data_IF_890852069258
#
_entry.id   IF_890852069258
#
_cell.length_a   1.000
_cell.length_b   1.000
_cell.length_c   1.000
_cell.angle_alpha   90.00
_cell.angle_beta   90.00
_cell.angle_gamma   90.00
#
_symmetry.space_group_name_H-M   'P 1'
#
loop_
_entity.id
_entity.type
_entity.pdbx_description
1 polymer ?
#
# COMPACT_ATOMS: atom_id res chain seq x y z
N UNK A 1 -23.89 -4.51 -41.45
CA UNK A 1 -23.62 -5.46 -40.49
C UNK A 1 -21.94 -5.46 -39.87
N UNK A 2 -20.97 -4.69 -40.38
CA UNK A 2 -19.97 -3.98 -40.21
C UNK A 2 -19.85 -3.30 -39.04
N UNK A 3 -20.38 -1.95 -38.87
CA UNK A 3 -20.42 -1.31 -38.08
C UNK A 3 -21.33 -1.60 -36.51
N UNK A 4 -21.55 -2.69 -36.32
CA UNK A 4 -22.14 -3.13 -35.12
C UNK A 4 -21.24 -3.99 -34.35
N UNK A 5 -20.25 -4.70 -35.15
CA UNK A 5 -19.09 -5.39 -34.61
C UNK A 5 -17.62 -4.37 -34.28
N UNK A 6 -17.95 -3.22 -34.88
CA UNK A 6 -16.87 -2.17 -34.58
C UNK A 6 -17.35 -1.60 -33.35
N UNK A 7 -18.59 -1.43 -33.25
CA UNK A 7 -18.61 -0.65 -32.25
C UNK A 7 -18.90 -1.31 -30.75
N UNK A 8 -19.12 -2.66 -30.96
CA UNK A 8 -19.21 -3.63 -29.38
C UNK A 8 -17.23 -3.80 -29.14
N UNK A 9 -16.84 -4.12 -30.20
CA UNK A 9 -15.33 -3.89 -30.03
C UNK A 9 -15.06 -2.20 -29.28
N UNK A 10 -15.30 -1.30 -29.76
CA UNK A 10 -14.98 0.17 -28.93
C UNK A 10 -14.99 0.16 -27.71
N UNK A 11 -16.62 -0.91 -26.91
CA UNK A 11 -17.18 -0.82 -25.97
C UNK A 11 -16.14 -1.90 -25.01
N UNK A 12 -15.53 -2.80 -25.92
CA UNK A 12 -15.26 -4.09 -25.18
C UNK A 12 -13.39 -3.16 -25.05
N UNK A 13 -12.97 -2.41 -25.26
CA UNK A 13 -12.14 -1.91 -24.96
C UNK A 13 -11.61 -1.10 -24.54
N UNK A 14 -12.71 -0.40 -23.83
CA UNK A 14 -13.37 0.93 -23.29
C UNK A 14 -13.39 0.17 -21.92
N UNK A 15 -12.11 -0.54 -21.28
CA UNK A 15 -12.15 -0.74 -19.33
C UNK A 15 -12.80 0.14 -19.12
N UNK A 16 -13.41 0.87 -18.64
CA UNK A 16 -13.80 2.23 -17.64
C UNK A 16 -13.42 1.70 -16.10
N UNK A 17 -11.86 1.34 -16.20
CA UNK A 17 -11.47 1.01 -14.72
C UNK A 17 -11.78 2.16 -13.46
N UNK A 18 -13.05 1.45 -12.91
CA UNK A 18 -13.63 2.12 -11.67
C UNK A 18 -12.63 2.19 -10.61
N UNK A 19 -11.76 3.48 -10.19
CA UNK A 19 -11.41 2.83 -8.57
C UNK A 19 -12.01 3.35 -7.44
N UNK A 20 -11.70 3.43 -6.66
CA UNK A 20 -12.27 3.50 -5.00
C UNK A 20 -12.74 4.88 -4.62
N UNK A 21 -13.21 5.19 -3.69
CA UNK A 21 -13.19 6.36 -3.14
C UNK A 21 -12.44 7.22 -2.77
N UNK A 22 -11.95 8.34 -3.49
CA UNK A 22 -10.61 9.13 -3.53
C UNK A 22 -9.11 8.35 -4.58
N UNK A 23 -9.50 7.37 -4.91
CA UNK A 23 -8.23 6.89 -5.60
C UNK A 23 -8.76 7.41 -7.34
N UNK A 24 -7.56 7.36 -8.27
CA UNK A 24 -7.39 7.31 -9.44
C UNK A 24 -6.71 6.57 -10.28
N UNK A 25 -7.07 6.35 -11.46
CA UNK A 25 -6.23 5.56 -11.82
C UNK A 25 -4.54 6.03 -12.67
N UNK A 26 -3.75 5.83 -12.37
CA UNK A 26 -2.25 5.98 -12.53
C UNK A 26 -1.88 4.98 -14.02
N UNK A 27 -1.87 5.06 -15.13
CA UNK A 27 -1.23 4.36 -16.08
C UNK A 27 0.21 3.68 -15.70
N UNK A 28 0.97 4.37 -14.79
CA UNK A 28 2.33 3.99 -14.44
C UNK A 28 2.26 3.18 -13.13
N UNK A 29 1.16 2.55 -12.60
CA UNK A 29 0.55 2.17 -11.56
C UNK A 29 0.53 3.16 -10.55
N UNK A 30 0.11 2.95 -9.34
CA UNK A 30 -0.47 3.96 -8.19
C UNK A 30 0.66 3.66 -7.18
N UNK A 31 1.68 4.38 -6.46
CA UNK A 31 2.24 4.71 -5.38
C UNK A 31 1.90 5.37 -4.71
N UNK A 32 1.13 5.74 -3.51
CA UNK A 32 0.83 5.71 -2.53
C UNK A 32 1.36 5.52 -0.85
N UNK A 33 1.81 7.06 -0.81
CA UNK A 33 1.78 7.41 0.78
C UNK A 33 1.06 6.31 1.69
N UNK A 34 1.25 6.87 3.18
CA UNK A 34 0.42 5.98 4.30
C UNK A 34 0.25 7.51 5.41
N UNK A 35 -0.77 6.99 6.35
CA UNK A 35 -0.61 8.08 7.77
C UNK A 35 0.68 7.97 8.28
N UNK A 36 1.00 8.98 8.64
CA UNK A 36 2.46 9.02 9.03
C UNK A 36 3.80 8.80 8.28
N UNK A 37 3.64 8.44 6.84
CA UNK A 37 4.78 7.97 6.45
C UNK A 37 4.88 8.01 4.77
N UNK A 38 5.74 9.08 4.18
CA UNK A 38 5.94 9.68 3.03
C UNK A 38 6.78 8.22 1.97
N UNK A 39 5.95 7.98 1.37
CA UNK A 39 6.51 6.27 0.04
C UNK A 39 7.38 7.13 -0.98
N UNK A 40 8.82 6.97 -1.28
CA UNK A 40 9.19 7.71 -2.49
C UNK A 40 8.91 6.51 -3.33
N UNK A 41 8.75 6.92 -4.90
CA UNK A 41 7.97 5.81 -5.70
C UNK A 41 9.71 5.74 -6.77
N UNK A 42 9.49 4.45 -7.44
CA UNK A 42 10.68 4.23 -7.82
C UNK A 42 9.95 4.91 -9.75
N UNK A 43 11.02 5.83 -9.92
CA UNK A 43 11.01 5.93 -11.44
C UNK A 43 9.99 4.80 -12.64
N UNK A 44 10.15 3.80 -12.19
CA UNK A 44 9.91 2.95 -12.97
C UNK A 44 8.39 2.29 -12.94
N UNK A 45 7.76 2.47 -14.17
CA UNK A 45 6.50 2.42 -14.38
C UNK A 45 5.83 0.87 -13.96
N UNK A 46 4.91 0.26 -12.90
CA UNK A 46 4.31 -1.31 -13.12
C UNK A 46 3.82 -1.36 -14.13
N UNK A 47 3.60 -2.99 -14.39
CA UNK A 47 2.95 -3.07 -15.97
C UNK A 47 1.22 -2.67 -15.44
N UNK A 48 0.45 -2.85 -16.67
CA UNK A 48 -0.76 -2.61 -16.81
C UNK A 48 -1.32 -0.99 -16.24
N UNK A 49 -0.87 -0.69 -15.38
CA UNK A 49 -1.86 0.32 -14.22
C UNK A 49 -2.08 0.35 -13.18
N UNK A 50 -2.71 0.78 -12.56
CA UNK A 50 -3.54 0.92 -11.19
C UNK A 50 -3.65 1.98 -10.56
N UNK A 51 -4.95 1.61 -9.65
CA UNK A 51 -6.08 3.01 -8.85
C UNK A 51 -5.07 3.02 -7.66
N UNK A 52 -4.49 4.35 -7.76
CA UNK A 52 -3.55 4.83 -6.60
C UNK A 52 -4.74 5.93 -5.31
N UNK A 53 -4.22 6.55 -4.30
CA UNK A 53 -4.58 7.49 -3.66
C UNK A 53 -4.56 9.06 -4.59
N UNK A 54 -5.87 9.89 -4.74
CA UNK A 54 -5.84 10.98 -5.49
C UNK A 54 -4.50 11.91 -4.85
N UNK A 55 -4.21 13.38 -5.11
CA UNK A 55 -3.30 14.14 -4.75
C UNK A 55 -3.94 14.83 -3.65
N UNK A 56 -2.87 14.26 -2.40
CA UNK A 56 -3.21 14.73 -0.73
C UNK A 56 -3.92 13.79 0.13
N UNK A 57 -3.86 12.84 -0.63
CA UNK A 57 -4.32 11.95 0.00
C UNK A 57 -3.38 10.58 0.30
N UNK A 58 -3.77 9.80 1.12
CA UNK A 58 -2.64 8.54 1.71
C UNK A 58 -3.54 7.69 2.02
N UNK A 59 -2.95 6.14 2.08
CA UNK A 59 -3.56 4.69 2.57
C UNK A 59 -3.66 5.17 4.13
N UNK A 60 -4.26 4.61 4.87
CA UNK A 60 -5.13 4.63 5.71
C UNK A 60 -4.27 2.93 6.11
N UNK A 61 -4.60 3.02 7.41
CA UNK A 61 -4.26 1.14 7.98
C UNK A 61 -5.38 0.04 7.39
N UNK A 62 -6.30 0.24 6.70
CA UNK A 62 -7.16 -0.13 6.11
C UNK A 62 -7.11 -0.74 4.87
N UNK A 63 -5.97 0.41 4.20
CA UNK A 63 -6.16 0.09 2.71
C UNK A 63 -6.31 1.64 2.29
N UNK A 64 -7.80 1.87 2.69
CA UNK A 64 -8.17 3.26 1.97
C UNK A 64 -7.63 4.85 2.08
N UNK A 65 -7.87 5.18 0.74
CA UNK A 65 -7.79 6.80 0.85
C UNK A 65 -8.30 7.47 1.35
N UNK A 66 -7.57 7.99 2.32
CA UNK A 66 -8.27 9.25 3.17
C UNK A 66 -7.10 10.43 2.84
N UNK A 67 -8.16 11.66 3.51
CA UNK A 67 -7.19 12.85 3.65
C UNK A 67 -5.51 12.78 4.08
N UNK A 68 -4.35 13.31 3.85
CA UNK A 68 -3.13 13.28 4.93
C UNK A 68 -3.88 14.28 6.27
N UNK A 69 -4.81 15.00 6.45
CA UNK A 69 -5.36 15.68 7.52
C UNK A 69 -6.15 14.81 7.88
N UNK A 70 -7.08 14.16 7.85
CA UNK A 70 -7.45 12.80 8.75
C UNK A 70 -6.89 11.59 9.54
N UNK A 71 -5.50 11.96 8.65
CA UNK A 71 -4.89 10.56 9.44
C UNK A 71 -4.68 10.79 10.91
N UNK A 72 -5.01 9.04 11.37
CA UNK A 72 -5.52 9.23 13.39
C UNK A 72 -3.49 9.69 13.35
N UNK A 73 -3.86 10.82 14.77
CA UNK A 73 -2.36 11.19 15.26
C UNK A 73 -1.31 9.97 15.55
N UNK A 74 -0.56 9.85 14.87
CA UNK A 74 0.91 8.52 15.62
C UNK A 74 0.80 8.54 16.35
N UNK A 75 0.32 7.71 17.48
CA UNK A 75 0.02 7.21 18.36
C UNK A 75 1.32 6.33 18.53
N UNK A 76 2.98 6.77 18.67
CA UNK A 76 3.93 6.64 18.74
C UNK A 76 3.66 6.47 20.86
N UNK A 77 3.59 5.35 20.73
CA UNK A 77 3.44 4.75 22.38
C UNK A 77 4.51 4.61 22.84
N UNK A 78 4.81 4.96 23.88
CA UNK A 78 6.40 5.35 24.01
C UNK A 78 6.88 3.54 24.45
N UNK A 79 5.76 2.62 24.56
CA UNK A 79 6.33 1.38 24.25
C UNK A 79 6.76 0.63 23.10
N UNK A 80 6.65 1.24 22.25
CA UNK A 80 6.78 0.31 20.48
C UNK A 80 8.09 0.95 19.89
N UNK A 81 8.98 0.51 19.34
CA UNK A 81 10.60 0.91 18.76
C UNK A 81 9.79 1.79 18.05
N UNK A 82 11.50 2.37 17.62
CA UNK A 82 11.68 2.86 16.29
C UNK A 82 11.05 2.46 15.05
N UNK A 83 10.11 3.39 14.28
CA UNK A 83 9.27 2.86 12.91
C UNK A 83 8.39 1.75 13.03
N UNK A 84 7.97 2.02 14.24
CA UNK A 84 6.61 0.73 14.99
C UNK A 84 5.31 1.86 15.19
N UNK A 85 4.13 1.06 14.79
CA UNK A 85 3.37 2.36 15.62
C UNK A 85 2.17 0.26 16.26
N UNK A 86 1.67 0.87 17.18
CA UNK A 86 0.41 0.13 17.98
C UNK A 86 -0.30 -0.10 17.28
N UNK A 87 -0.83 -1.45 16.97
CA UNK A 87 -2.00 -2.01 16.06
C UNK A 87 -2.81 -2.77 17.02
N UNK A 88 -4.28 -2.96 17.21
CA UNK A 88 -5.08 -3.82 17.76
C UNK A 88 -5.70 -5.20 16.99
N UNK A 89 -4.87 -4.80 15.32
CA UNK A 89 -5.09 -6.07 14.37
C UNK A 89 -4.04 -7.02 14.37
N UNK A 90 -3.70 -7.27 15.63
CA UNK A 90 -2.81 -8.36 15.39
C UNK A 90 -0.86 -7.96 14.71
N UNK A 91 -0.30 -8.74 15.64
CA UNK A 91 1.25 -8.66 14.78
C UNK A 91 1.53 -9.08 13.41
N UNK A 92 0.70 -9.48 12.45
CA UNK A 92 0.88 -10.07 11.28
C UNK A 92 1.62 -8.83 10.38
N UNK A 93 3.17 -8.91 10.54
CA UNK A 93 3.99 -8.21 9.63
C UNK A 93 4.79 -8.94 8.42
N UNK A 94 5.01 -8.12 7.36
CA UNK A 94 5.62 -8.26 6.76
C UNK A 94 7.12 -8.45 6.77
N UNK A 95 8.26 -9.29 6.48
CA UNK A 95 10.10 -9.36 6.33
C UNK A 95 10.33 -9.13 5.38
N UNK A 96 11.97 -9.20 5.60
CA UNK A 96 12.53 -8.86 4.72
C UNK A 96 13.33 -10.21 3.98
N UNK A 97 12.62 -10.90 5.15
CA UNK A 97 12.84 -12.13 3.69
C UNK A 97 11.10 -12.65 3.17
N UNK A 98 10.16 -12.22 3.59
CA UNK A 98 8.99 -12.41 3.17
C UNK A 98 8.37 -11.13 2.97
N UNK A 99 8.84 -10.12 1.85
CA UNK A 99 8.46 -9.01 1.98
C UNK A 99 7.07 -8.94 1.01
N UNK A 100 6.46 -9.86 0.56
CA UNK A 100 5.27 -10.02 -0.11
C UNK A 100 4.29 -10.53 0.99
N UNK A 101 4.30 -11.25 2.20
CA UNK A 101 3.53 -11.93 2.90
C UNK A 101 2.35 -11.37 3.20
N UNK A 102 1.28 -12.28 2.52
CA UNK A 102 0.01 -11.60 3.11
C UNK A 102 -0.69 -11.85 4.31
N UNK A 103 -1.46 -10.89 5.14
CA UNK A 103 -2.26 -11.35 6.35
C UNK A 103 -3.10 -11.35 6.62
N UNK A 104 -4.00 -12.53 6.74
CA UNK A 104 -5.40 -13.40 6.90
C UNK A 104 -5.52 -12.94 8.00
N UNK A 105 -6.78 -12.23 8.68
CA UNK A 105 -7.36 -11.41 9.99
C UNK A 105 -7.09 -13.31 11.08
N UNK A 106 -6.63 -13.89 11.32
CA UNK A 106 -6.51 -15.23 12.00
C UNK A 106 -5.75 -14.49 13.16
N UNK A 107 -6.04 -14.62 14.34
CA UNK A 107 -5.43 -14.33 15.97
C UNK A 107 -5.09 -13.10 16.15
N UNK A 108 -5.90 -11.73 16.21
CA UNK A 108 -5.74 -10.94 16.75
C UNK A 108 -5.65 -10.47 18.33
N UNK A 109 -3.93 -9.96 18.37
CA UNK A 109 -3.70 -9.80 19.39
C UNK A 109 -2.79 -8.30 18.82
N UNK A 110 -3.28 -7.35 19.96
CA UNK A 110 -2.53 -5.98 20.34
C UNK A 110 -1.11 -6.16 19.83
N UNK A 111 -0.70 -5.41 19.28
CA UNK A 111 0.97 -5.36 19.09
C UNK A 111 1.66 -4.09 18.38
N UNK A 112 2.95 -3.60 18.80
CA UNK A 112 3.44 -3.07 18.04
C UNK A 112 3.84 -3.60 16.51
N UNK A 113 3.64 -2.69 15.46
CA UNK A 113 3.64 -3.33 14.04
C UNK A 113 4.70 -2.13 13.50
N UNK A 114 5.57 -2.82 12.26
CA UNK A 114 6.69 -1.73 11.51
C UNK A 114 5.16 -0.49 10.73
N UNK A 115 5.63 0.29 10.51
CA UNK A 115 4.77 1.60 9.87
C UNK A 115 5.19 0.73 8.00
N UNK A 116 4.05 1.28 7.80
CA UNK A 116 3.72 0.72 6.29
C UNK A 116 5.05 1.08 5.64
N UNK A 117 5.46 0.32 3.98
CA UNK A 117 6.76 0.69 3.78
C UNK A 117 7.94 0.10 4.42
N UNK A 118 8.14 -0.26 6.09
CA UNK A 118 8.85 -0.72 6.63
C UNK A 118 8.70 -2.40 6.92
N UNK A 119 9.57 -3.32 7.25
CA UNK A 119 9.56 -4.61 7.44
C UNK A 119 10.45 -5.08 7.86
N UNK A 120 10.17 -5.99 8.71
CA UNK A 120 10.15 -6.63 9.92
C UNK A 120 12.30 -7.28 9.31
N UNK A 121 13.60 -6.77 9.81
CA UNK A 121 14.48 -7.41 9.69
C UNK A 121 15.17 -9.00 10.73
N UNK A 122 16.31 -9.25 10.54
CA UNK A 122 16.44 -10.51 10.97
C UNK A 122 16.83 -9.79 12.71
N UNK A 123 17.27 -8.59 13.11
CA UNK A 123 17.26 -8.92 14.29
C UNK A 123 16.58 -8.04 14.83
N UNK A 124 15.09 -8.24 14.76
CA UNK A 124 13.80 -7.61 14.74
C UNK A 124 13.57 -6.46 14.61
N UNK A 125 14.32 -5.87 13.53
CA UNK A 125 14.14 -3.84 14.07
C UNK A 125 13.16 -3.60 12.17
N UNK A 126 12.35 -2.34 12.05
CA UNK A 126 11.83 -2.17 11.02
C UNK A 126 12.51 -1.34 10.71
N UNK A 127 12.79 -1.73 9.48
CA UNK A 127 13.77 -0.84 8.50
C UNK A 127 13.25 -1.39 6.76
N UNK A 128 13.19 0.01 6.09
CA UNK A 128 12.52 -0.04 4.60
C UNK A 128 12.83 -0.95 3.76
N UNK A 129 11.65 -1.20 3.33
CA UNK A 129 11.68 -2.61 2.62
C UNK A 129 12.66 -2.53 1.61
N UNK A 130 13.15 -1.57 0.98
CA UNK A 130 14.48 -0.81 0.12
C UNK A 130 15.35 -1.02 0.31
N UNK A 131 15.51 -1.36 1.90
CA UNK A 131 16.77 -2.06 2.45
C UNK A 131 17.08 -3.32 2.26
N UNK A 132 16.36 -4.61 2.23
CA UNK A 132 16.00 -5.35 2.05
C UNK A 132 16.32 -6.09 0.69
N UNK A 133 17.57 -6.72 0.38
CA UNK A 133 17.80 -7.34 -0.60
C UNK A 133 16.89 -7.95 -1.80
N UNK A 134 15.87 -8.85 -1.29
CA UNK A 134 14.94 -9.51 -2.01
C UNK A 134 13.74 -8.89 -2.17
N UNK A 135 13.76 -7.42 -1.93
CA UNK A 135 12.52 -6.84 -2.04
C UNK A 135 12.59 -5.99 -3.52
N UNK A 136 13.99 -5.82 -3.92
CA UNK A 136 14.30 -5.02 -4.96
C UNK A 136 14.46 -6.15 -6.43
N UNK A 137 14.59 -7.53 -6.05
CA UNK A 137 14.25 -8.69 -7.50
C UNK A 137 13.08 -9.16 -7.68
N UNK A 138 11.87 -8.84 -7.42
CA UNK A 138 10.61 -9.62 -7.64
C UNK A 138 9.78 -9.35 -8.81
#
# INVERSE_FOLDING_TARGET
MEAFLASIITDILLMNVTCGTNEQFYRCGACDSVCGVQISCASVCQPFGGCGCIQDHVRDSAGTCIPKTECPPVNRNDTCSEFEIFSKGGKCERTCERPSKRCYRVGVKEACRCLPGYVRDKAEKCVPISSCFKAIFK
#
